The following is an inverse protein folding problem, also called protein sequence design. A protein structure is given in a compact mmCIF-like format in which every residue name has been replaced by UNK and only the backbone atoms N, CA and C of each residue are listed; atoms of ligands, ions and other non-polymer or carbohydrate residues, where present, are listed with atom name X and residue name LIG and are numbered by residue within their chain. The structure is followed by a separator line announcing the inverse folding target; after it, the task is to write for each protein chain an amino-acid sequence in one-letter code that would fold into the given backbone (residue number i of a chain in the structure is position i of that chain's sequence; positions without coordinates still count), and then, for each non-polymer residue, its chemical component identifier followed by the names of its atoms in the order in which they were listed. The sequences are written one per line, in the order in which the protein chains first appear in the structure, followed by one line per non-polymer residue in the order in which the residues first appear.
data_IF_304114738298
#
_entry.id   IF_304114738298
#
_cell.length_a   1.000
_cell.length_b   1.000
_cell.length_c   1.000
_cell.angle_alpha   90.00
_cell.angle_beta   90.00
_cell.angle_gamma   90.00
#
_symmetry.space_group_name_H-M   'P 1'
#
loop_
_entity.id
_entity.type
_entity.pdbx_description
1 polymer ?
#
# COMPACT_ATOMS: atom_id res chain seq x y z
N UNK A 1 21.31 13.08 -11.73
CA UNK A 1 21.63 11.97 -13.18
C UNK A 1 22.37 10.78 -12.21
N UNK A 2 21.99 9.91 -11.76
CA UNK A 2 22.01 8.59 -11.19
C UNK A 2 22.48 7.40 -12.14
N UNK A 3 23.44 7.31 -12.61
CA UNK A 3 23.26 5.75 -13.47
C UNK A 3 23.99 4.86 -13.25
N UNK A 4 23.98 4.42 -11.89
CA UNK A 4 24.46 3.49 -10.95
C UNK A 4 23.19 2.80 -10.46
N UNK A 5 21.85 3.52 -10.51
CA UNK A 5 20.88 2.52 -10.02
C UNK A 5 20.28 1.36 -11.43
N UNK A 6 20.61 0.43 -10.90
CA UNK A 6 20.39 -1.25 -11.55
C UNK A 6 18.74 -1.10 -12.05
N UNK A 7 18.20 -0.92 -10.50
CA UNK A 7 16.75 -1.27 -10.63
C UNK A 7 16.05 -0.57 -9.22
N UNK A 8 15.83 0.81 -9.32
CA UNK A 8 15.64 1.69 -8.90
C UNK A 8 14.11 1.41 -7.97
N UNK A 9 13.51 0.35 -8.96
CA UNK A 9 11.83 -0.24 -8.83
C UNK A 9 11.74 -1.31 -8.02
N UNK A 10 11.99 -2.11 -7.00
CA UNK A 10 12.13 -3.34 -6.55
C UNK A 10 10.48 -3.28 -5.26
N UNK A 11 10.10 -2.15 -5.66
CA UNK A 11 8.53 -1.74 -5.66
C UNK A 11 7.79 -3.04 -5.79
N UNK A 12 8.07 -4.02 -6.25
CA UNK A 12 7.83 -5.69 -6.73
C UNK A 12 7.69 -6.48 -5.21
N UNK A 13 9.10 -6.21 -4.81
CA UNK A 13 9.44 -6.99 -3.31
C UNK A 13 8.24 -6.11 -2.31
N UNK A 14 7.95 -4.94 -1.83
CA UNK A 14 6.98 -3.93 -1.23
C UNK A 14 5.81 -4.76 -1.63
N UNK A 15 5.31 -4.80 -2.65
CA UNK A 15 4.29 -5.11 -3.56
C UNK A 15 3.43 -6.24 -3.06
N UNK A 16 4.52 -7.49 -3.16
CA UNK A 16 4.27 -9.17 -2.91
C UNK A 16 4.41 -9.36 -1.23
N UNK A 17 4.59 -8.66 -0.36
CA UNK A 17 4.79 -8.25 1.02
C UNK A 17 3.58 -7.99 1.24
N UNK A 18 3.26 -6.81 1.05
CA UNK A 18 1.60 -5.86 1.50
C UNK A 18 0.16 -6.99 0.65
N UNK A 19 0.45 -7.68 -0.76
CA UNK A 19 -0.72 -8.37 -0.72
C UNK A 19 -0.63 -9.75 -0.15
N UNK A 20 0.38 -10.14 0.32
CA UNK A 20 0.03 -11.82 0.42
C UNK A 20 0.32 -11.20 2.03
N UNK A 21 0.44 -10.24 3.01
CA UNK A 21 -0.10 -9.66 4.27
C UNK A 21 -1.75 -9.92 4.14
N UNK A 22 -2.35 -8.98 3.33
CA UNK A 22 -3.64 -8.48 3.55
C UNK A 22 -4.42 -10.10 2.90
N UNK A 23 -3.64 -10.96 1.98
CA UNK A 23 -4.35 -11.88 1.79
C UNK A 23 -4.46 -12.99 3.15
N UNK A 24 -3.18 -13.11 3.84
CA UNK A 24 -3.31 -13.79 5.07
C UNK A 24 -4.46 -13.23 6.39
N UNK A 25 -4.22 -11.80 6.25
CA UNK A 25 -4.89 -11.11 7.23
C UNK A 25 -6.86 -11.90 6.48
N UNK A 26 -6.78 -12.15 5.53
CA UNK A 26 -8.55 -11.68 5.43
C UNK A 26 -8.45 -13.42 5.39
N UNK A 27 -7.85 -14.25 5.35
CA UNK A 27 -7.67 -15.98 5.93
C UNK A 27 -7.80 -16.11 7.49
N UNK A 28 -7.65 -15.21 7.66
CA UNK A 28 -7.31 -15.08 9.31
C UNK A 28 -9.02 -14.61 9.92
N UNK A 29 -9.56 -13.80 9.29
CA UNK A 29 -10.31 -13.07 9.57
C UNK A 29 -11.94 -13.92 9.36
N UNK A 30 -11.59 -14.77 8.02
CA UNK A 30 -12.40 -15.79 7.63
C UNK A 30 -13.22 -17.02 8.86
N UNK A 31 -11.46 -16.77 9.99
CA UNK A 31 -12.09 -18.16 10.74
C UNK A 31 -11.13 -19.86 9.92
N UNK A 32 -11.70 -20.80 10.69
CA UNK A 32 -11.17 -21.81 10.75
C UNK A 32 -11.67 -22.65 9.13
N UNK A 33 -12.91 -22.57 8.80
CA UNK A 33 -13.35 -23.24 7.17
C UNK A 33 -13.65 -21.43 6.42
N UNK A 34 -12.58 -20.76 5.80
CA UNK A 34 -12.82 -19.68 5.21
C UNK A 34 -13.27 -20.06 3.60
N UNK A 35 -14.76 -19.02 3.46
CA UNK A 35 -15.67 -19.42 2.33
C UNK A 35 -15.02 -17.66 1.35
N UNK A 36 -14.74 -17.60 0.13
CA UNK A 36 -15.08 -16.24 -0.63
C UNK A 36 -15.51 -15.61 0.21
N UNK A 37 -16.70 -15.45 0.22
CA UNK A 37 -17.73 -14.25 0.71
C UNK A 37 -17.46 -13.76 2.55
N UNK A 38 -16.93 -14.91 3.14
CA UNK A 38 -16.50 -14.16 4.02
C UNK A 38 -14.81 -14.18 4.67
N UNK A 39 -13.88 -14.21 3.45
CA UNK A 39 -12.58 -13.63 3.10
C UNK A 39 -13.25 -12.23 3.11
N UNK A 40 -14.10 -11.86 2.19
CA UNK A 40 -14.30 -10.32 1.29
C UNK A 40 -15.03 -9.37 2.44
N UNK A 41 -16.36 -10.41 3.13
CA UNK A 41 -16.46 -9.71 4.38
C UNK A 41 -15.91 -8.77 5.34
N UNK A 42 -14.91 -10.19 6.18
CA UNK A 42 -13.84 -9.78 7.12
C UNK A 42 -12.58 -8.79 6.49
N UNK A 43 -12.53 -9.17 5.58
CA UNK A 43 -11.33 -7.68 5.05
C UNK A 43 -11.72 -6.26 4.95
N UNK A 44 -13.55 -6.23 4.76
CA UNK A 44 -14.09 -4.87 4.39
C UNK A 44 -14.81 -4.61 5.84
N UNK A 45 -14.53 -4.96 6.90
CA UNK A 45 -14.65 -4.84 8.15
C UNK A 45 -13.24 -4.21 8.60
N UNK A 46 -12.13 -4.42 8.39
CA UNK A 46 -10.99 -3.22 8.17
C UNK A 46 -10.72 -2.30 7.95
N UNK A 47 -10.76 -1.10 8.87
CA UNK A 47 -10.42 0.12 8.60
C UNK A 47 -9.57 0.82 8.99
N UNK A 48 -8.85 0.38 9.38
CA UNK A 48 -7.08 0.23 9.79
C UNK A 48 -6.00 -0.22 9.52
N UNK A 49 -5.71 -0.52 8.15
CA UNK A 49 -4.42 -1.30 7.69
C UNK A 49 -3.77 -0.77 7.49
N UNK A 50 -2.22 -0.75 7.96
CA UNK A 50 -0.90 -0.05 7.72
C UNK A 50 0.06 -0.85 7.04
N UNK A 51 0.07 -2.16 6.99
CA UNK A 51 1.26 -2.81 6.39
C UNK A 51 2.01 -3.17 7.49
N UNK A 52 2.11 -2.91 8.89
CA UNK A 52 3.20 -3.23 9.67
C UNK A 52 3.74 -1.58 10.37
N UNK A 53 3.09 -1.03 9.41
CA UNK A 53 3.71 0.98 9.11
C UNK A 53 4.64 1.02 7.72
N UNK A 54 4.28 -0.05 6.81
CA UNK A 54 4.99 0.30 5.06
C UNK A 54 4.52 1.52 4.66
N UNK A 55 3.08 1.68 4.96
CA UNK A 55 2.02 2.83 4.44
C UNK A 55 1.24 3.34 5.32
N UNK A 56 0.91 4.38 4.58
CA UNK A 56 -0.41 5.35 4.93
C UNK A 56 -1.51 4.40 5.49
N UNK A 57 -2.29 4.64 6.73
CA UNK A 57 -3.10 3.63 7.28
C UNK A 57 -4.41 3.94 5.76
N UNK A 58 -4.46 2.55 5.51
CA UNK A 58 -6.11 2.89 4.54
C UNK A 58 -7.19 1.88 4.94
N UNK A 59 -8.47 2.25 4.73
CA UNK A 59 -9.61 1.31 5.42
C UNK A 59 -9.86 0.83 3.54
N UNK A 60 -10.46 -0.72 4.31
CA UNK A 60 -10.93 -1.46 3.30
C UNK A 60 -12.37 -1.87 2.78
N UNK A 61 -13.26 -0.78 3.83
CA UNK A 61 -14.38 -0.55 3.84
C UNK A 61 -14.94 -0.14 2.50
N UNK A 62 -14.11 1.24 2.47
CA UNK A 62 -14.73 2.35 1.28
C UNK A 62 -13.72 2.31 0.28
N UNK A 63 -14.36 2.24 -1.04
CA UNK A 63 -13.59 2.33 -2.11
C UNK A 63 -12.81 1.18 -2.82
N UNK A 64 -12.89 -0.17 -2.79
CA UNK A 64 -12.68 -1.19 -3.71
C UNK A 64 -12.16 -0.54 -4.89
N UNK A 65 -10.75 -0.57 -5.20
CA UNK A 65 -9.89 0.26 -6.64
C UNK A 65 -10.61 1.76 -6.40
N UNK A 66 -10.50 2.33 -5.34
CA UNK A 66 -10.14 3.84 -5.36
C UNK A 66 -9.00 4.42 -5.03
N UNK A 67 -8.04 5.03 -6.46
CA UNK A 67 -6.49 5.18 -6.01
C UNK A 67 -6.38 6.02 -4.68
N UNK A 68 -5.38 6.17 -3.57
CA UNK A 68 -4.97 7.02 -2.70
C UNK A 68 -5.19 8.49 -3.30
N UNK A 69 -5.14 9.44 -2.79
CA UNK A 69 -5.30 10.64 -3.54
C UNK A 69 -3.71 11.27 -3.22
N UNK A 70 -3.31 10.53 -1.86
CA UNK A 70 -2.14 11.25 -1.17
C UNK A 70 -0.73 10.50 -1.50
N UNK A 71 0.16 10.77 -1.61
CA UNK A 71 1.41 9.83 -2.27
C UNK A 71 2.66 11.02 -1.30
N UNK A 72 3.61 10.05 -0.86
CA UNK A 72 4.77 10.95 -0.48
C UNK A 72 5.92 11.30 -1.57
N UNK A 73 6.20 12.31 -1.97
CA UNK A 73 7.09 12.33 -2.96
C UNK A 73 8.74 12.31 -2.48
N UNK A 74 9.61 11.54 -3.46
CA UNK A 74 11.10 11.21 -2.85
C UNK A 74 12.17 11.72 -3.95
N UNK A 75 13.03 11.19 -3.75
CA UNK A 75 14.51 12.44 -4.32
C UNK A 75 15.51 11.24 -3.52
N UNK A 76 16.38 10.94 -5.00
CA UNK A 76 17.18 9.76 -4.45
C UNK A 76 18.29 11.13 -3.92
N UNK A 77 18.88 10.36 -3.03
CA UNK A 77 20.01 11.29 -2.26
C UNK A 77 21.18 11.40 -3.28
N UNK A 78 21.87 12.20 -2.25
CA UNK A 78 23.30 12.20 -3.08
C UNK A 78 24.41 11.26 -3.78
N UNK A 79 24.12 10.18 -2.61
CA UNK A 79 24.88 8.80 -2.90
C UNK A 79 24.34 7.96 -3.74
N UNK A 80 23.61 8.32 -4.41
CA UNK A 80 22.53 6.98 -5.09
C UNK A 80 22.32 5.74 -4.56
N UNK A 81 22.33 5.74 -3.50
CA UNK A 81 22.01 4.32 -2.35
C UNK A 81 20.87 4.53 -1.75
N UNK A 82 19.74 5.35 -1.78
CA UNK A 82 18.62 4.84 -1.64
C UNK A 82 17.48 6.46 -1.67
N UNK A 83 15.94 6.87 -1.41
CA UNK A 83 15.71 7.82 -1.30
C UNK A 83 15.79 8.69 -0.41
N UNK A 84 15.33 10.27 -0.12
CA UNK A 84 14.92 11.15 0.84
C UNK A 84 13.54 11.58 0.50
N UNK A 85 12.41 11.14 1.42
CA UNK A 85 11.46 12.16 1.15
C UNK A 85 11.62 13.74 1.48
N UNK A 86 11.05 14.73 0.22
CA UNK A 86 11.00 15.73 -0.25
C UNK A 86 9.57 16.11 0.62
N UNK A 87 8.69 15.28 -0.05
CA UNK A 87 7.38 15.97 0.71
C UNK A 87 6.53 14.80 1.04
N UNK A 88 6.04 14.66 2.23
CA UNK A 88 5.41 13.90 2.68
C UNK A 88 3.81 13.96 2.46
N UNK A 89 2.96 13.26 2.14
CA UNK A 89 1.65 12.76 2.29
C UNK A 89 0.92 14.03 1.38
N UNK A 90 1.65 14.57 0.03
CA UNK A 90 0.67 15.68 -0.84
C UNK A 90 -0.20 14.58 -1.56
N UNK A 91 -1.35 15.57 -1.04
CA UNK A 91 -3.08 15.42 -1.78
C UNK A 91 -3.50 16.17 -2.71
N UNK A 92 -4.15 15.25 -4.04
CA UNK A 92 -4.35 15.79 -4.90
C UNK A 92 -6.10 15.77 -4.22
N UNK A 93 -7.02 16.17 -4.98
CA UNK A 93 -8.43 15.92 -5.34
C UNK A 93 -9.10 15.26 -6.55
N UNK A 94 -9.84 14.94 -6.52
CA UNK A 94 -10.79 13.35 -7.32
C UNK A 94 -11.62 15.03 -8.28
N UNK A 95 -10.92 14.89 -9.68
CA UNK A 95 -12.01 15.94 -10.50
C UNK A 95 -13.14 15.05 -10.92
N UNK A 96 -14.18 15.82 -10.77
CA UNK A 96 -15.53 15.24 -10.87
C UNK A 96 -15.80 15.73 -12.65
N UNK A 97 -16.58 14.96 -13.03
CA UNK A 97 -17.27 15.68 -14.18
C UNK A 97 -18.04 16.74 -14.09
#
# INVERSE_FOLDING_TARGET
FAPQVAQPEQDIAVISYISTDIFLRGLQLAGSCPTRQGFIDGLRAVNSYDADGLISTISFRDGAARPSTCYSFVQANAAGSGFVVVEPNLCGHELSP
#
